data_IF_444478521606
#
_entry.id   IF_444478521606
#
_cell.length_a   1.000
_cell.length_b   1.000
_cell.length_c   1.000
_cell.angle_alpha   90.00
_cell.angle_beta   90.00
_cell.angle_gamma   90.00
#
_symmetry.space_group_name_H-M   'P 1'
#
loop_
_entity.id
_entity.type
_entity.pdbx_description
1 polymer ?
#
# COMPACT_ATOMS: atom_id res chain seq x y z
N UNK A 1 6.91 -38.25 45.07
CA UNK A 1 6.45 -38.83 44.18
C UNK A 1 5.54 -37.25 43.50
N UNK A 2 5.88 -36.35 43.55
CA UNK A 2 5.58 -35.15 43.22
C UNK A 2 6.06 -34.07 42.09
N UNK A 3 7.17 -34.78 41.30
CA UNK A 3 7.86 -33.68 40.39
C UNK A 3 7.17 -33.93 38.93
N UNK A 4 6.47 -35.12 38.90
CA UNK A 4 6.08 -35.35 37.50
C UNK A 4 4.79 -34.19 37.06
N UNK A 5 3.98 -33.81 38.05
CA UNK A 5 2.63 -32.99 37.60
C UNK A 5 3.36 -31.51 37.11
N UNK A 6 4.14 -31.09 38.04
CA UNK A 6 4.67 -29.62 38.02
C UNK A 6 5.27 -29.57 36.51
N UNK A 7 6.09 -30.67 35.91
CA UNK A 7 7.27 -30.88 34.47
C UNK A 7 6.24 -30.22 33.83
N UNK A 8 4.93 -31.09 33.55
CA UNK A 8 3.90 -30.86 32.77
C UNK A 8 3.23 -29.41 32.70
N UNK A 9 2.85 -29.49 33.88
CA UNK A 9 2.02 -27.84 33.69
C UNK A 9 3.33 -26.91 33.33
N UNK A 10 4.39 -26.92 33.02
CA UNK A 10 5.26 -25.90 32.68
C UNK A 10 5.54 -25.99 31.34
N UNK A 11 5.83 -27.41 30.84
CA UNK A 11 5.94 -27.91 29.46
C UNK A 11 4.44 -27.28 28.49
N UNK A 12 3.53 -27.55 29.34
CA UNK A 12 2.14 -26.58 28.23
C UNK A 12 1.96 -25.24 28.78
N UNK A 13 2.07 -24.90 29.94
CA UNK A 13 2.63 -23.14 29.52
C UNK A 13 3.35 -22.61 28.53
N UNK A 14 4.42 -23.12 28.53
CA UNK A 14 5.74 -22.95 27.47
C UNK A 14 5.44 -23.15 26.40
N UNK A 15 4.32 -24.20 25.84
CA UNK A 15 4.07 -24.11 24.82
C UNK A 15 3.44 -22.98 24.22
N UNK A 16 2.21 -22.82 25.01
CA UNK A 16 1.09 -21.83 24.60
C UNK A 16 1.62 -20.21 24.63
N UNK A 17 3.22 -20.35 25.37
CA UNK A 17 3.88 -18.77 25.11
C UNK A 17 4.27 -18.63 24.03
N UNK A 18 4.60 -20.04 23.06
CA UNK A 18 5.04 -20.11 22.21
C UNK A 18 4.47 -19.82 20.62
N UNK A 19 3.12 -20.68 20.75
CA UNK A 19 1.90 -20.18 20.22
C UNK A 19 1.32 -19.19 20.11
N UNK A 20 1.28 -17.93 21.50
CA UNK A 20 1.23 -17.07 21.58
C UNK A 20 2.05 -16.00 20.70
N UNK A 21 3.43 -15.96 20.75
CA UNK A 21 4.30 -15.01 20.43
C UNK A 21 4.29 -15.41 18.72
N UNK A 22 4.08 -16.66 18.03
CA UNK A 22 3.72 -16.50 17.02
C UNK A 22 2.41 -15.88 15.93
N UNK A 23 1.37 -15.87 16.66
CA UNK A 23 0.53 -14.84 16.31
C UNK A 23 0.62 -13.51 16.27
N UNK A 24 1.89 -12.75 16.75
CA UNK A 24 2.17 -11.40 17.11
C UNK A 24 2.89 -10.83 15.91
N UNK A 25 3.65 -12.43 15.57
CA UNK A 25 4.44 -11.57 14.11
C UNK A 25 4.13 -11.75 13.14
N UNK A 26 2.60 -12.00 12.79
CA UNK A 26 2.41 -12.53 11.55
C UNK A 26 1.11 -11.05 11.48
N UNK A 27 0.99 -10.17 12.10
CA UNK A 27 0.34 -8.97 12.45
C UNK A 27 1.15 -7.90 10.93
N UNK A 28 0.52 -8.45 9.46
CA UNK A 28 0.64 -7.86 8.43
C UNK A 28 0.62 -6.53 8.56
N UNK A 29 1.68 -5.55 8.36
CA UNK A 29 1.40 -4.16 8.12
C UNK A 29 0.67 -3.79 6.99
N UNK A 30 -1.01 -3.54 7.51
CA UNK A 30 -1.98 -3.16 6.24
C UNK A 30 -1.14 -1.94 5.73
N UNK A 31 -0.32 -1.41 4.47
CA UNK A 31 -0.33 0.00 4.18
C UNK A 31 -1.43 0.66 4.39
N UNK A 32 -1.35 1.75 5.03
CA UNK A 32 -3.03 2.58 4.93
C UNK A 32 -3.09 3.27 3.72
N UNK A 33 -4.05 2.66 3.37
CA UNK A 33 -4.12 3.16 1.66
C UNK A 33 -5.05 4.42 2.01
N UNK A 34 -3.68 5.64 1.58
CA UNK A 34 -4.59 7.23 1.78
C UNK A 34 -5.28 7.36 0.81
N UNK A 35 -7.12 6.99 0.95
CA UNK A 35 -7.93 7.50 0.12
C UNK A 35 -8.34 9.35 0.04
N UNK A 36 -8.81 9.51 -1.09
CA UNK A 36 -9.27 10.90 -1.43
C UNK A 36 -10.20 10.78 -0.20
N UNK A 37 -10.97 12.09 0.14
CA UNK A 37 -11.79 12.30 1.16
C UNK A 37 -12.89 12.31 0.20
N UNK A 38 -13.90 12.01 -0.32
CA UNK A 38 -15.10 11.84 -0.62
C UNK A 38 -15.87 13.11 -0.66
N UNK A 39 -16.32 13.64 0.54
CA UNK A 39 -16.73 14.79 1.24
C UNK A 39 -16.15 16.13 0.06
N UNK A 40 -15.39 16.00 -0.27
CA UNK A 40 -14.07 17.01 -0.69
C UNK A 40 -14.77 17.08 -2.35
N UNK A 41 -14.94 18.08 -2.49
CA UNK A 41 -15.59 18.71 -4.13
C UNK A 41 -14.33 19.23 -4.79
N UNK A 42 -14.12 18.74 -5.99
CA UNK A 42 -13.26 18.68 -7.03
C UNK A 42 -12.14 20.30 -6.69
N UNK A 43 -13.10 20.93 -6.87
CA UNK A 43 -12.34 22.55 -6.65
C UNK A 43 -11.39 22.76 -5.71
N UNK A 44 -11.63 21.83 -4.46
CA UNK A 44 -11.30 22.35 -3.33
C UNK A 44 -9.50 21.21 -3.25
N UNK A 45 -9.48 20.39 -4.63
CA UNK A 45 -7.94 20.01 -4.60
C UNK A 45 -7.23 20.78 -5.20
N UNK A 46 -5.82 20.58 -5.57
CA UNK A 46 -4.87 21.69 -6.02
C UNK A 46 -4.80 20.70 -7.06
N UNK A 47 -4.78 21.57 -8.40
CA UNK A 47 -4.32 20.98 -9.75
C UNK A 47 -2.81 21.40 -10.56
N UNK A 48 -2.53 20.56 -10.71
CA UNK A 48 -1.08 20.65 -11.02
C UNK A 48 -1.10 20.87 -12.90
N UNK A 49 -1.06 21.50 -13.89
CA UNK A 49 -0.94 21.25 -15.11
C UNK A 49 0.41 20.97 -15.48
N UNK A 50 0.40 19.60 -16.50
CA UNK A 50 1.37 20.26 -17.40
C UNK A 50 1.41 20.47 -18.66
N UNK A 51 2.17 21.08 -19.19
CA UNK A 51 2.46 21.74 -20.63
C UNK A 51 3.48 21.11 -21.65
N UNK A 52 3.58 21.69 -22.46
CA UNK A 52 4.95 21.30 -23.88
C UNK A 52 5.94 21.97 -23.00
N UNK A 53 5.98 23.11 -22.39
CA UNK A 53 6.98 23.48 -21.36
C UNK A 53 7.65 22.35 -19.93
N UNK A 54 6.50 21.78 -19.57
CA UNK A 54 6.96 20.71 -19.29
C UNK A 54 7.05 19.43 -18.97
N UNK A 55 7.62 19.40 -20.83
CA UNK A 55 8.12 17.99 -21.15
C UNK A 55 6.60 17.00 -22.10
N UNK A 56 5.62 17.80 -22.20
CA UNK A 56 4.55 17.17 -23.27
C UNK A 56 5.14 17.33 -24.37
N UNK A 57 4.52 16.07 -25.48
CA UNK A 57 5.21 16.46 -26.68
C UNK A 57 4.34 17.68 -27.27
N UNK A 58 3.09 17.54 -27.28
CA UNK A 58 1.40 18.16 -27.18
C UNK A 58 0.47 18.30 -26.10
N UNK A 59 0.15 19.52 -26.33
CA UNK A 59 -1.09 19.68 -25.21
C UNK A 59 -2.26 18.62 -25.09
N UNK A 60 -2.34 18.32 -26.34
CA UNK A 60 -3.66 17.02 -26.60
C UNK A 60 -3.39 16.14 -26.18
N UNK A 61 -3.73 15.33 -24.91
CA UNK A 61 -3.29 14.52 -24.56
C UNK A 61 -4.55 13.33 -25.13
N UNK A 62 -4.77 12.10 -26.23
CA UNK A 62 -5.60 11.36 -26.57
C UNK A 62 -5.58 9.98 -25.27
N UNK A 63 -4.71 9.62 -25.01
CA UNK A 63 -5.20 8.25 -24.30
C UNK A 63 -3.65 8.47 -23.20
N UNK A 64 -4.19 7.89 -22.14
CA UNK A 64 -3.52 7.79 -20.55
C UNK A 64 -3.23 5.95 -20.23
N UNK A 65 -2.16 5.42 -19.53
CA UNK A 65 -1.67 4.39 -19.16
C UNK A 65 -0.94 4.10 -17.98
N UNK A 66 -1.02 3.55 -17.08
CA UNK A 66 -0.58 3.41 -15.49
C UNK A 66 0.38 1.71 -16.00
N UNK A 67 1.51 2.16 -15.43
CA UNK A 67 2.27 0.57 -15.74
C UNK A 67 2.51 0.23 -14.27
N UNK A 68 3.19 -0.76 -13.82
CA UNK A 68 2.70 -1.72 -12.40
C UNK A 68 3.51 -1.13 -11.56
N UNK A 69 4.60 -0.50 -11.93
CA UNK A 69 5.54 0.09 -11.45
C UNK A 69 5.22 1.72 -11.28
N UNK A 70 4.48 2.08 -11.37
CA UNK A 70 3.68 3.25 -11.12
C UNK A 70 3.53 4.49 -12.20
N UNK A 71 4.40 4.39 -13.11
CA UNK A 71 4.73 5.55 -14.04
C UNK A 71 3.57 5.40 -14.98
N UNK A 72 3.62 7.00 -15.49
CA UNK A 72 2.02 7.43 -16.44
C UNK A 72 2.65 7.41 -17.84
N UNK A 73 2.16 6.31 -18.79
CA UNK A 73 2.00 7.06 -20.31
C UNK A 73 1.00 8.04 -20.97
N UNK A 74 1.94 8.95 -21.49
CA UNK A 74 0.60 9.99 -22.06
C UNK A 74 0.72 9.82 -23.60
N UNK A 75 -0.65 9.35 -24.19
CA UNK A 75 -0.63 9.26 -26.02
C UNK A 75 -1.01 10.94 -26.34
N UNK A 76 0.06 11.96 -26.94
CA UNK A 76 -0.77 12.84 -27.02
C UNK A 76 -0.48 12.70 -29.11
N UNK A 77 -0.80 13.93 -29.74
CA UNK A 77 -0.99 14.05 -31.37
C UNK A 77 0.55 13.79 -32.47
N UNK A 78 1.27 13.79 -31.10
CA UNK A 78 2.75 14.32 -31.89
C UNK A 78 4.00 13.41 -30.79
N UNK A 79 3.55 12.46 -29.92
CA UNK A 79 4.45 11.71 -29.40
C UNK A 79 3.45 10.81 -28.41
N UNK A 80 4.27 10.21 -27.64
CA UNK A 80 4.64 9.42 -26.37
C UNK A 80 5.25 9.54 -25.30
N UNK A 81 4.83 9.88 -24.38
CA UNK A 81 5.69 10.53 -23.05
C UNK A 81 5.71 9.62 -21.80
#
# INVERSE_FOLDING_TARGET
MTKLPLMIFKFISSLALLLLVSVVGTQSTQAQQVSLDPSKELSQYMHDEWQVDDGLPQNSVRALAQTQDGYLWLGTDDGLV
#
